data_IF_092949394444
#
_entry.id   IF_092949394444
#
_cell.length_a   1.000
_cell.length_b   1.000
_cell.length_c   1.000
_cell.angle_alpha   90.00
_cell.angle_beta   90.00
_cell.angle_gamma   90.00
#
_symmetry.space_group_name_H-M   'P 1'
#
loop_
_entity.id
_entity.type
_entity.pdbx_description
1 polymer ?
#
# COMPACT_ATOMS: atom_id res chain seq x y z
N UNK A 1 -5.91 -3.72 -18.30
CA UNK A 1 -4.90 -2.88 -17.72
C UNK A 1 -5.08 -3.80 -16.78
N UNK A 2 -3.89 -3.88 -15.95
CA UNK A 2 -3.77 -4.98 -14.53
C UNK A 2 -4.20 -4.69 -14.17
N UNK A 3 -4.79 -3.66 -13.53
CA UNK A 3 -6.05 -2.94 -12.38
C UNK A 3 -7.47 -3.41 -12.35
N UNK A 4 -7.72 -3.79 -13.81
CA UNK A 4 -8.86 -4.31 -14.15
C UNK A 4 -9.25 -5.62 -14.16
N UNK A 5 -7.90 -6.44 -14.54
CA UNK A 5 -7.80 -7.64 -14.18
C UNK A 5 -7.91 -8.05 -12.49
N UNK A 6 -6.67 -7.30 -11.73
CA UNK A 6 -7.21 -7.26 -10.35
C UNK A 6 -8.67 -7.59 -9.57
N UNK A 7 -9.72 -5.71 -10.87
CA UNK A 7 -10.54 -5.97 -10.00
C UNK A 7 -11.67 -7.12 -9.89
N UNK A 8 -11.70 -7.84 -11.33
CA UNK A 8 -11.60 -9.14 -11.75
C UNK A 8 -11.96 -10.26 -11.06
N UNK A 9 -10.75 -10.33 -10.63
CA UNK A 9 -10.53 -11.26 -8.89
C UNK A 9 -10.82 -10.96 -8.10
N UNK A 10 -10.82 -9.60 -7.81
CA UNK A 10 -11.52 -9.17 -6.34
C UNK A 10 -13.29 -9.26 -6.35
N UNK A 11 -13.38 -9.16 -7.48
CA UNK A 11 -15.15 -9.36 -7.55
C UNK A 11 -15.36 -10.67 -7.68
N UNK A 12 -14.69 -11.63 -8.19
CA UNK A 12 -14.56 -13.09 -8.66
C UNK A 12 -14.95 -13.68 -7.42
N UNK A 13 -13.85 -13.22 -6.10
CA UNK A 13 -14.00 -14.09 -5.13
C UNK A 13 -15.13 -13.24 -3.87
N UNK A 14 -15.53 -12.18 -3.92
CA UNK A 14 -16.95 -11.26 -3.24
C UNK A 14 -17.89 -11.76 -3.62
N UNK A 15 -18.27 -12.53 -5.37
CA UNK A 15 -19.49 -13.14 -5.40
C UNK A 15 -19.70 -14.85 -5.05
N UNK A 16 -18.24 -15.63 -4.40
CA UNK A 16 -17.91 -16.53 -3.93
C UNK A 16 -18.79 -16.00 -2.27
N UNK A 17 -18.12 -15.11 -1.44
CA UNK A 17 -17.96 -14.75 0.11
C UNK A 17 -18.40 -13.24 -0.07
N UNK A 18 -19.41 -12.52 -0.10
CA UNK A 18 -19.01 -11.20 -0.13
C UNK A 18 -18.29 -10.91 1.48
N UNK A 19 -18.14 -11.48 2.06
CA UNK A 19 -17.66 -11.17 3.33
C UNK A 19 -15.98 -11.44 3.45
N UNK A 20 -15.48 -12.19 2.06
CA UNK A 20 -14.31 -12.45 2.11
C UNK A 20 -12.91 -11.39 2.30
N UNK A 21 -12.11 -11.89 3.31
CA UNK A 21 -10.72 -11.44 3.57
C UNK A 21 -10.01 -11.06 2.40
N UNK A 22 -9.71 -10.33 2.02
CA UNK A 22 -8.97 -9.98 0.46
C UNK A 22 -7.65 -8.64 0.70
N UNK A 23 -6.57 -8.82 0.46
CA UNK A 23 -5.51 -8.48 0.16
C UNK A 23 -5.01 -8.20 -1.48
N UNK A 24 -4.88 -7.21 -1.84
CA UNK A 24 -4.05 -6.95 -2.83
C UNK A 24 -3.32 -6.24 -2.75
N UNK A 25 -1.35 -6.37 -3.11
CA UNK A 25 -0.46 -5.83 -2.88
C UNK A 25 1.03 -5.76 -4.04
N UNK A 26 0.94 -4.69 -3.66
CA UNK A 26 2.90 -4.56 -4.86
C UNK A 26 3.05 -3.36 -5.10
N UNK A 27 3.98 -3.02 -6.04
CA UNK A 27 3.99 -1.88 -6.82
C UNK A 27 3.18 -1.63 -8.15
N UNK A 28 2.12 -0.53 -7.63
CA UNK A 28 1.00 -0.61 -8.54
C UNK A 28 1.87 0.55 -9.90
N UNK A 29 2.92 0.78 -9.60
CA UNK A 29 3.38 2.02 -10.31
C UNK A 29 2.48 2.99 -10.48
N UNK A 30 1.34 3.34 -9.65
CA UNK A 30 0.29 4.41 -9.62
C UNK A 30 0.27 4.94 -8.04
N UNK A 31 -0.28 6.43 -7.89
CA UNK A 31 -0.55 6.67 -6.54
C UNK A 31 -1.76 6.22 -5.86
N UNK A 32 -2.08 6.18 -5.04
CA UNK A 32 -3.55 5.43 -4.41
C UNK A 32 -4.92 6.91 -4.85
N UNK A 33 -4.62 7.46 -4.98
CA UNK A 33 -5.56 8.36 -5.80
C UNK A 33 -5.71 8.62 -7.55
N UNK A 34 -4.86 7.56 -8.46
CA UNK A 34 -4.45 7.45 -9.31
C UNK A 34 -6.02 6.60 -9.92
N UNK A 35 -6.74 6.88 -11.08
CA UNK A 35 -7.59 6.57 -11.89
C UNK A 35 -7.77 4.66 -11.75
N UNK A 36 -6.78 4.28 -11.74
CA UNK A 36 -6.11 2.59 -11.34
C UNK A 36 -7.12 1.78 -10.20
N UNK A 37 -6.44 2.59 -9.12
CA UNK A 37 -7.17 2.92 -7.68
C UNK A 37 -8.06 3.03 -7.23
N UNK A 38 -8.79 4.34 -7.51
CA UNK A 38 -9.73 4.89 -7.25
C UNK A 38 -11.15 4.66 -7.87
N UNK A 39 -10.53 4.44 -9.37
CA UNK A 39 -11.77 4.49 -10.22
C UNK A 39 -12.33 2.91 -10.30
N UNK A 40 -11.16 2.55 -10.72
CA UNK A 40 -10.90 0.57 -11.18
C UNK A 40 -11.40 0.18 -9.79
N UNK A 41 -10.17 -0.08 -9.43
CA UNK A 41 -10.12 -0.60 -8.37
C UNK A 41 -11.38 -0.32 -6.91
N UNK A 42 -11.62 0.96 -7.21
CA UNK A 42 -12.51 1.50 -6.40
C UNK A 42 -12.26 1.79 -4.75
N UNK A 43 -10.86 1.48 -4.60
CA UNK A 43 -10.34 2.14 -2.89
C UNK A 43 -10.60 2.88 -2.45
N UNK A 44 -11.26 2.62 -1.31
CA UNK A 44 -11.67 4.12 -0.66
C UNK A 44 -10.33 4.80 0.35
N UNK A 45 -10.52 6.02 0.42
CA UNK A 45 -9.88 6.70 1.70
C UNK A 45 -9.96 6.40 3.27
N UNK A 46 -10.88 6.23 3.47
CA UNK A 46 -11.14 5.80 4.92
C UNK A 46 -12.44 4.91 4.84
N UNK A 47 -12.32 4.71 6.31
CA UNK A 47 -12.74 2.74 6.55
C UNK A 47 -14.42 3.28 6.14
N UNK A 48 -14.59 4.34 7.35
CA UNK A 48 -15.86 4.16 7.16
C UNK A 48 -17.00 4.47 5.77
N UNK A 49 -16.19 4.81 5.06
CA UNK A 49 -17.04 5.15 3.28
C UNK A 49 -16.65 3.64 3.05
N UNK A 50 -16.24 2.36 3.43
CA UNK A 50 -16.02 1.18 2.55
C UNK A 50 -17.19 0.02 2.94
N UNK A 51 -17.97 -0.26 2.13
CA UNK A 51 -19.26 -0.50 2.57
C UNK A 51 -18.90 -2.34 1.83
N UNK A 52 -19.62 -2.96 1.94
CA UNK A 52 -19.82 -4.46 1.67
C UNK A 52 -19.12 -4.65 0.30
N UNK A 53 -18.31 -5.53 -0.25
CA UNK A 53 -17.29 -6.03 -1.53
C UNK A 53 -16.95 -5.14 -1.60
N UNK A 54 -16.40 -3.53 -1.12
CA UNK A 54 -15.60 -2.69 -1.30
C UNK A 54 -14.42 -2.69 -0.60
N UNK A 55 -13.26 -2.09 -0.94
CA UNK A 55 -12.19 -1.88 -0.74
C UNK A 55 -11.36 -0.87 -0.22
N UNK A 56 -10.44 -0.98 1.05
CA UNK A 56 -10.10 0.24 1.55
C UNK A 56 -8.57 0.48 1.54
N UNK A 57 -7.88 1.28 1.08
CA UNK A 57 -6.47 1.62 1.08
C UNK A 57 -6.03 3.05 2.02
N UNK A 58 -5.35 1.99 2.85
CA UNK A 58 -4.86 3.22 3.51
C UNK A 58 -3.45 4.09 3.64
N UNK A 59 -3.00 3.12 2.21
CA UNK A 59 -1.72 4.21 1.75
C UNK A 59 -2.29 5.86 1.08
N UNK A 60 -3.65 5.83 1.03
CA UNK A 60 -3.73 7.10 0.57
C UNK A 60 -3.45 7.96 1.43
N UNK A 61 -3.76 7.97 3.12
CA UNK A 61 -3.98 8.80 4.40
C UNK A 61 -2.22 8.99 4.21
N UNK A 62 -1.37 7.56 4.18
CA UNK A 62 -0.36 8.05 4.52
C UNK A 62 0.67 8.77 3.79
N UNK A 63 0.46 9.06 2.41
CA UNK A 63 0.91 9.76 0.97
C UNK A 63 0.40 11.47 1.39
N UNK A 64 -0.86 11.47 1.14
CA UNK A 64 -1.30 13.07 2.07
C UNK A 64 -2.00 13.51 2.80
N UNK A 65 -2.16 12.76 3.96
CA UNK A 65 -1.50 13.39 5.10
C UNK A 65 -0.60 13.93 6.04
N UNK A 66 0.19 12.38 5.68
CA UNK A 66 1.77 12.41 6.43
C UNK A 66 2.81 12.90 5.70
N UNK A 67 2.63 12.86 3.92
CA UNK A 67 3.80 13.40 3.10
C UNK A 67 4.80 12.03 3.53
N UNK A 68 4.21 11.12 3.38
CA UNK A 68 5.15 9.49 3.38
C UNK A 68 4.71 8.77 1.82
N UNK A 69 5.83 8.59 1.46
CA UNK A 69 6.29 7.86 0.18
C UNK A 69 7.11 6.74 0.45
N UNK A 70 6.54 5.32 -0.82
CA UNK A 70 7.71 4.66 -0.84
C UNK A 70 8.67 4.72 -1.73
N UNK A 71 8.71 5.62 -2.93
CA UNK A 71 9.74 6.07 -3.67
C UNK A 71 9.55 7.73 -3.93
N UNK A 72 10.73 8.08 -4.39
CA UNK A 72 11.22 9.68 -4.79
C UNK A 72 11.87 9.46 -5.91
N UNK A 73 11.25 10.53 -6.45
CA UNK A 73 11.33 10.81 -8.34
C UNK A 73 11.69 12.11 -8.35
N UNK A 74 12.87 13.35 -8.75
CA UNK A 74 13.12 14.72 -9.05
C UNK A 74 12.70 15.16 -7.28
N UNK A 75 12.41 14.84 -6.30
CA UNK A 75 12.28 15.51 -5.01
C UNK A 75 10.68 15.07 -4.65
N UNK A 76 9.63 14.67 -5.31
CA UNK A 76 8.59 14.24 -5.37
C UNK A 76 8.17 12.28 -4.85
N UNK A 77 7.64 12.76 -3.99
CA UNK A 77 7.41 11.48 -3.22
C UNK A 77 6.11 10.63 -3.96
N UNK A 78 5.86 9.26 -3.90
CA UNK A 78 5.20 8.88 -4.32
C UNK A 78 5.14 7.55 -3.37
N UNK A 79 3.70 7.04 -3.24
CA UNK A 79 3.20 5.89 -2.72
C UNK A 79 2.89 4.49 -3.83
N UNK A 80 3.72 4.29 -4.64
CA UNK A 80 3.52 3.26 -5.40
C UNK A 80 3.44 1.81 -4.77
N UNK A 81 3.99 1.64 -3.96
CA UNK A 81 4.04 0.25 -3.34
C UNK A 81 2.57 0.74 -1.97
N UNK A 82 1.97 -0.26 -2.65
CA UNK A 82 0.66 -0.37 -1.53
C UNK A 82 0.12 -1.53 -1.19
N UNK A 83 -0.76 -1.67 -0.20
CA UNK A 83 -1.25 -2.49 0.56
C UNK A 83 -2.78 -2.15 0.83
N UNK A 84 -3.87 -2.86 -0.64
CA UNK A 84 -5.42 -2.67 -0.10
C UNK A 84 -5.95 -3.63 0.55
N UNK A 85 -6.96 -3.63 1.55
CA UNK A 85 -7.92 -4.52 1.76
C UNK A 85 -9.50 -4.32 1.76
N UNK A 86 -9.96 -5.50 1.66
CA UNK A 86 -11.67 -5.37 1.54
C UNK A 86 -12.15 -5.52 2.88
N UNK A 87 -13.25 -4.99 2.73
CA UNK A 87 -14.11 -4.73 3.86
C UNK A 87 -14.25 -5.86 4.96
N UNK A 88 -13.96 -7.26 4.71
CA UNK A 88 -14.50 -8.29 5.39
C UNK A 88 -13.03 -7.95 6.70
N UNK A 89 -11.35 -7.44 6.42
CA UNK A 89 -11.05 -7.01 7.06
C UNK A 89 -10.64 -5.82 7.62
N UNK A 90 -12.37 -5.21 7.68
CA UNK A 90 -12.23 -3.92 8.62
C UNK A 90 -12.95 -4.69 10.10
N UNK A 91 -13.21 -3.84 10.93
CA UNK A 91 -14.54 -4.01 12.03
C UNK A 91 -13.77 -4.40 13.24
N UNK A 92 -14.43 -4.42 13.88
CA UNK A 92 -14.25 -4.85 15.69
C UNK A 92 -14.27 -6.03 16.35
N UNK A 93 -14.48 -7.49 15.56
CA UNK A 93 -14.36 -8.40 16.04
C UNK A 93 -13.55 -9.27 15.48
N UNK A 94 -12.83 -8.97 16.45
CA UNK A 94 -11.46 -9.79 16.54
C UNK A 94 -11.01 -11.15 16.88
N UNK A 95 -12.07 -12.35 16.86
CA UNK A 95 -12.07 -13.66 16.74
C UNK A 95 -11.45 -14.27 15.40
N UNK A 96 -11.61 -13.19 14.49
CA UNK A 96 -10.63 -13.53 13.31
C UNK A 96 -9.59 -12.12 13.09
N UNK A 97 -8.50 -12.40 12.28
CA UNK A 97 -8.00 -11.35 11.56
C UNK A 97 -8.30 -9.73 11.15
N UNK A 98 -8.19 -8.82 11.59
CA UNK A 98 -8.56 -7.19 11.42
C UNK A 98 -7.46 -6.39 10.99
N UNK A 99 -7.47 -5.52 9.79
CA UNK A 99 -6.60 -4.38 9.85
C UNK A 99 -6.51 -4.01 11.26
N UNK A 100 -5.42 -3.61 11.80
CA UNK A 100 -4.87 -2.55 12.49
C UNK A 100 -4.61 -1.26 12.32
N UNK A 101 -3.49 -1.61 11.28
CA UNK A 101 -2.25 -0.69 10.92
C UNK A 101 -1.64 -0.42 9.47
N UNK A 102 -1.09 0.75 8.99
CA UNK A 102 -0.31 0.31 7.99
C UNK A 102 0.59 0.87 7.98
N UNK A 103 1.82 1.24 7.08
CA UNK A 103 2.82 1.59 7.50
C UNK A 103 3.98 2.15 6.27
N UNK A 104 5.25 2.44 5.99
CA UNK A 104 6.11 2.77 5.09
C UNK A 104 7.35 2.40 6.11
N UNK A 105 8.35 1.33 5.91
CA UNK A 105 9.28 0.82 6.06
C UNK A 105 10.60 1.72 5.96
N UNK A 106 10.78 3.03 6.29
CA UNK A 106 11.40 4.02 6.06
C UNK A 106 12.52 4.44 6.95
N UNK A 107 12.59 3.29 7.74
CA UNK A 107 14.21 3.24 8.57
C UNK A 107 15.19 3.91 8.32
N UNK A 108 16.20 4.12 9.29
CA UNK A 108 17.27 5.57 8.66
C UNK A 108 18.73 4.59 7.67
N UNK A 109 19.03 3.53 7.87
CA UNK A 109 19.73 2.30 7.73
C UNK A 109 19.38 2.17 6.05
N UNK A 110 17.78 2.35 6.02
CA UNK A 110 17.05 2.08 4.14
C UNK A 110 17.58 3.42 3.79
N UNK A 111 18.00 4.53 4.12
CA UNK A 111 17.82 6.15 3.59
C UNK A 111 19.43 6.41 3.24
N UNK A 112 19.02 6.95 1.74
CA UNK A 112 20.50 7.62 2.00
C UNK A 112 21.15 8.57 2.48
N UNK A 113 21.74 8.68 3.06
CA UNK A 113 23.06 9.64 4.34
C UNK A 113 23.28 11.06 3.78
N UNK A 114 23.86 10.54 2.68
CA UNK A 114 24.35 11.95 1.48
C UNK A 114 24.58 12.23 0.36
N UNK A 115 24.82 13.53 -0.40
CA UNK A 115 25.00 13.61 -1.93
C UNK A 115 22.95 13.99 -2.41
N UNK A 116 23.32 13.85 -3.30
CA UNK A 116 21.56 14.73 -4.06
C UNK A 116 20.30 13.39 -3.44
N UNK A 117 21.01 12.26 -3.43
CA UNK A 117 19.49 11.78 -2.85
C UNK A 117 19.46 11.51 -1.59
N UNK A 118 20.08 12.21 -0.82
CA UNK A 118 20.00 12.35 0.93
C UNK A 118 18.87 12.22 1.30
N UNK A 119 17.88 11.48 1.72
CA UNK A 119 16.47 11.32 2.90
C UNK A 119 15.97 10.60 1.49
N UNK A 120 16.41 9.61 0.44
CA UNK A 120 15.44 8.91 -0.16
C UNK A 120 15.99 7.81 0.14
N UNK A 121 15.45 6.66 -0.38
CA UNK A 121 15.60 5.29 -0.36
C UNK A 121 16.99 5.28 -1.10
N UNK A 122 17.97 3.90 0.02
CA UNK A 122 19.26 3.62 -0.52
C UNK A 122 19.23 3.15 -1.72
N UNK A 123 19.51 3.44 -3.01
CA UNK A 123 19.00 2.66 -3.78
C UNK A 123 20.29 1.20 -3.77
N UNK A 124 20.70 0.28 -4.38
CA UNK A 124 21.36 -0.68 -4.66
C UNK A 124 22.30 -0.66 -6.17
N UNK A 125 21.41 0.37 -7.28
CA UNK A 125 22.49 0.85 -8.10
C UNK A 125 21.72 2.72 -8.54
N UNK A 126 23.13 3.09 -8.71
CA UNK A 126 22.64 4.77 -9.14
C UNK A 126 23.73 4.70 -10.46
N UNK A 127 22.90 5.26 -11.34
CA UNK A 127 24.18 5.50 -12.93
C UNK A 127 24.99 4.73 -13.44
N UNK A 128 23.80 3.39 -13.51
CA UNK A 128 24.50 2.02 -13.58
C UNK A 128 25.65 1.62 -12.58
N UNK A 129 26.07 1.79 -11.35
CA UNK A 129 27.20 1.55 -10.61
C UNK A 129 26.49 0.93 -9.31
N UNK A 130 27.02 -0.17 -9.17
CA UNK A 130 26.64 -0.39 -7.46
C UNK A 130 26.94 0.01 -6.14
N UNK A 131 26.21 0.26 -5.66
CA UNK A 131 26.31 1.85 -4.18
C UNK A 131 26.23 0.76 -3.16
N UNK A 132 25.95 -0.70 -3.43
CA UNK A 132 25.62 -1.28 -1.86
C UNK A 132 24.62 -0.63 -1.11
N UNK A 133 23.64 -0.27 -1.81
CA UNK A 133 22.55 0.18 -0.59
C UNK A 133 21.02 -1.43 -0.99
N UNK A 134 19.79 -0.99 -0.61
CA UNK A 134 19.12 -1.84 -0.59
C UNK A 134 18.06 -2.19 -2.30
N UNK A 135 17.34 -0.80 -2.00
CA UNK A 135 16.77 -0.80 -2.89
C UNK A 135 16.06 0.80 -3.05
N UNK A 136 15.21 1.57 -4.25
CA UNK A 136 15.00 3.00 -4.67
C UNK A 136 13.68 2.82 -4.25
N UNK A 137 12.78 1.68 -3.64
CA UNK A 137 11.68 2.00 -2.96
C UNK A 137 11.66 1.37 -1.11
N UNK A 138 11.27 1.74 -0.39
CA UNK A 138 10.42 1.38 0.80
C UNK A 138 9.46 0.76 0.92
N UNK A 139 9.66 -0.74 1.80
CA UNK A 139 8.85 -1.54 2.16
C UNK A 139 7.56 -1.01 2.63
N UNK A 140 6.41 -1.18 1.81
CA UNK A 140 5.11 -1.03 2.67
C UNK A 140 4.35 -2.10 3.46
N UNK A 141 3.92 -2.17 4.56
CA UNK A 141 3.73 -3.08 5.65
C UNK A 141 1.93 -3.01 6.10
N UNK A 142 1.31 -4.04 6.18
CA UNK A 142 0.12 -3.49 6.76
C UNK A 142 0.22 -4.59 8.51
N UNK A 143 -0.46 -4.62 9.71
CA UNK A 143 -0.67 -5.24 10.33
C UNK A 143 -1.76 -5.60 10.67
N UNK A 144 -1.83 -7.30 10.63
CA UNK A 144 -3.09 -8.04 11.14
C UNK A 144 -3.32 -8.16 12.38
N UNK A 145 -4.33 -7.75 13.43
CA UNK A 145 -4.38 -8.60 14.72
C UNK A 145 -5.72 -9.46 14.79
N UNK A 146 -5.97 -10.40 16.09
CA UNK A 146 -6.59 -11.04 16.02
C UNK A 146 -6.63 -11.61 17.61
N UNK A 147 -7.65 -11.87 18.46
CA UNK A 147 -7.30 -12.47 19.65
C UNK A 147 -6.88 -13.50 19.58
N UNK A 148 -5.97 -14.08 21.11
CA UNK A 148 -4.77 -15.29 21.18
C UNK A 148 -6.60 -16.07 22.44
N UNK A 149 -6.85 -16.86 22.21
CA UNK A 149 -7.69 -18.17 23.16
C UNK A 149 -6.47 -18.47 24.51
#
# INVERSE_FOLDING_TARGET
SAARLNKKIIDSLHKLDRNSKIITMGDFNDNPMNNSIKGIIGAKKNKEDVKVKEMYNPMEKILTNEGIGSNSYRDVWFLFDQVIVSKGLLGDDYSSYKFYKAGVFNKPYLTQKEGRYKGQPFRSFSWGKFTNGYSDHYPSFIYLIKETN
#
